data_IF_738157600667
#
_entry.id   IF_738157600667
#
_cell.length_a   1.000
_cell.length_b   1.000
_cell.length_c   1.000
_cell.angle_alpha   90.00
_cell.angle_beta   90.00
_cell.angle_gamma   90.00
#
_symmetry.space_group_name_H-M   'P 1'
#
loop_
_entity.id
_entity.type
_entity.pdbx_description
1 polymer ?
#
# COMPACT_ATOMS: atom_id res chain seq x y z
N UNK A 1 -2.64 -40.24 -107.24
CA UNK A 1 -2.19 -40.84 -106.53
C UNK A 1 -1.80 -40.65 -105.05
N UNK A 2 -1.62 -41.53 -104.40
CA UNK A 2 -1.24 -41.52 -102.66
C UNK A 2 -1.82 -40.37 -102.02
N UNK A 3 -2.24 -40.45 -100.49
CA UNK A 3 -2.49 -42.07 -99.32
C UNK A 3 -3.38 -41.56 -98.51
N UNK A 4 -4.30 -42.23 -98.37
CA UNK A 4 -4.95 -42.23 -96.90
C UNK A 4 -3.72 -42.14 -95.39
N UNK A 5 -4.31 -41.19 -94.60
CA UNK A 5 -3.82 -41.18 -93.34
C UNK A 5 -4.86 -40.88 -92.24
N UNK A 6 -5.17 -41.93 -91.85
CA UNK A 6 -6.11 -41.72 -91.11
C UNK A 6 -5.44 -41.65 -89.39
N UNK A 7 -5.78 -40.08 -89.19
CA UNK A 7 -5.32 -39.77 -88.33
C UNK A 7 -6.22 -40.09 -86.67
N UNK A 8 -5.42 -41.15 -86.11
CA UNK A 8 -6.42 -41.97 -84.99
C UNK A 8 -6.75 -40.91 -83.84
N UNK A 9 -8.01 -40.31 -83.18
CA UNK A 9 -8.09 -39.43 -82.16
C UNK A 9 -7.47 -40.20 -80.94
N UNK A 10 -6.06 -39.52 -80.46
CA UNK A 10 -5.44 -39.58 -79.13
C UNK A 10 -6.60 -39.32 -78.32
N UNK A 11 -7.32 -40.29 -77.44
CA UNK A 11 -7.90 -39.87 -76.38
C UNK A 11 -7.24 -39.39 -75.34
N UNK A 12 -6.86 -37.85 -75.12
CA UNK A 12 -6.11 -37.46 -73.70
C UNK A 12 -7.09 -37.67 -72.55
N UNK A 13 -6.85 -38.93 -72.26
CA UNK A 13 -7.40 -39.52 -70.90
C UNK A 13 -7.78 -37.85 -70.01
N UNK A 14 -8.52 -36.77 -69.83
CA UNK A 14 -8.76 -35.80 -69.49
C UNK A 14 -8.60 -36.67 -67.36
N UNK A 15 -7.57 -36.61 -67.05
CA UNK A 15 -7.58 -36.57 -65.50
C UNK A 15 -8.85 -35.99 -64.75
N UNK A 16 -10.03 -36.15 -65.08
CA UNK A 16 -11.07 -36.71 -63.71
C UNK A 16 -10.50 -37.08 -62.43
N UNK A 17 -9.83 -35.87 -61.69
CA UNK A 17 -9.39 -36.43 -60.30
C UNK A 17 -10.84 -36.35 -60.18
N UNK A 18 -11.17 -37.31 -59.31
CA UNK A 18 -12.89 -37.67 -58.79
C UNK A 18 -12.20 -36.59 -57.28
N UNK A 19 -12.56 -35.77 -57.53
CA UNK A 19 -12.72 -34.78 -56.26
C UNK A 19 -13.37 -35.66 -54.91
N UNK A 20 -13.36 -36.04 -54.05
CA UNK A 20 -13.04 -36.44 -52.25
C UNK A 20 -12.90 -37.55 -52.45
N UNK A 21 -11.23 -37.66 -52.02
CA UNK A 21 -10.68 -38.63 -50.69
C UNK A 21 -10.28 -37.96 -49.49
N UNK A 22 -11.52 -36.49 -49.61
CA UNK A 22 -10.92 -35.60 -48.22
C UNK A 22 -11.96 -36.73 -47.08
N UNK A 23 -11.23 -37.51 -46.72
CA UNK A 23 -11.31 -37.90 -45.10
C UNK A 23 -11.16 -37.26 -44.19
N UNK A 24 -12.13 -36.37 -43.60
CA UNK A 24 -11.99 -35.64 -42.23
C UNK A 24 -11.51 -36.12 -41.16
N UNK A 25 -11.55 -37.40 -40.91
CA UNK A 25 -10.95 -38.17 -39.96
C UNK A 25 -9.89 -38.72 -39.72
N UNK A 26 -9.12 -38.77 -41.20
CA UNK A 26 -7.74 -38.77 -41.55
C UNK A 26 -7.03 -37.34 -41.05
N UNK A 27 -7.86 -36.12 -41.43
CA UNK A 27 -7.12 -34.67 -41.07
C UNK A 27 -7.30 -34.55 -39.64
N UNK A 28 -8.55 -35.38 -38.91
CA UNK A 28 -8.73 -34.91 -37.78
C UNK A 28 -7.03 -35.91 -36.56
N UNK A 29 -7.64 -37.06 -37.02
CA UNK A 29 -6.16 -37.50 -36.89
C UNK A 29 -5.05 -37.43 -36.85
N UNK A 30 -4.48 -36.69 -38.09
CA UNK A 30 -3.13 -35.85 -38.17
C UNK A 30 -2.93 -35.01 -37.52
N UNK A 31 -3.84 -34.21 -37.65
CA UNK A 31 -3.98 -32.98 -36.75
C UNK A 31 -4.42 -33.70 -34.99
N UNK A 32 -4.43 -34.46 -34.43
CA UNK A 32 -3.91 -35.20 -32.85
C UNK A 32 -3.02 -35.42 -33.05
N UNK A 33 -1.84 -35.59 -34.28
CA UNK A 33 -0.56 -36.75 -33.86
C UNK A 33 0.28 -35.59 -34.18
N UNK A 34 -0.02 -34.65 -34.59
CA UNK A 34 0.85 -33.28 -35.03
C UNK A 34 0.94 -32.54 -33.63
N UNK A 35 -0.44 -32.33 -33.01
CA UNK A 35 -0.23 -31.64 -31.40
C UNK A 35 0.31 -32.52 -30.74
N UNK A 36 0.03 -33.95 -30.45
CA UNK A 36 0.88 -34.90 -29.90
C UNK A 36 2.09 -34.76 -29.90
N UNK A 37 2.74 -34.72 -31.20
CA UNK A 37 4.24 -34.64 -31.16
C UNK A 37 4.98 -33.60 -30.96
N UNK A 38 4.27 -32.16 -31.05
CA UNK A 38 4.39 -30.97 -30.92
C UNK A 38 4.41 -30.94 -29.35
N UNK A 39 3.75 -31.41 -28.70
CA UNK A 39 3.36 -31.47 -26.93
C UNK A 39 4.62 -32.43 -27.17
N UNK A 40 5.32 -33.68 -27.49
CA UNK A 40 6.25 -34.58 -27.05
C UNK A 40 7.70 -34.16 -26.99
N UNK A 41 7.88 -32.53 -28.46
CA UNK A 41 8.76 -32.31 -28.78
C UNK A 41 9.06 -31.54 -27.66
N UNK A 42 8.38 -30.83 -27.54
CA UNK A 42 8.34 -29.70 -26.20
C UNK A 42 9.39 -30.23 -24.61
N UNK A 43 8.81 -31.06 -24.67
CA UNK A 43 8.93 -31.89 -23.22
C UNK A 43 10.07 -32.39 -23.36
N UNK A 44 10.62 -33.16 -24.44
CA UNK A 44 11.75 -33.79 -24.83
C UNK A 44 13.30 -32.67 -24.91
N UNK A 45 12.64 -31.25 -25.48
CA UNK A 45 13.38 -29.78 -25.62
C UNK A 45 13.48 -29.48 -23.93
N UNK A 46 12.56 -29.18 -23.36
CA UNK A 46 13.04 -29.07 -21.46
C UNK A 46 13.75 -29.89 -21.12
N UNK A 47 13.70 -31.28 -20.96
CA UNK A 47 14.18 -32.04 -20.41
C UNK A 47 15.98 -32.17 -20.73
N UNK A 48 15.87 -32.04 -22.28
CA UNK A 48 17.32 -31.71 -22.57
C UNK A 48 18.46 -30.52 -21.61
N UNK A 49 17.26 -28.98 -21.77
CA UNK A 49 17.76 -27.83 -21.34
C UNK A 49 18.44 -27.87 -19.70
N UNK A 50 16.93 -28.89 -19.28
CA UNK A 50 17.30 -29.14 -17.56
C UNK A 50 18.89 -30.15 -17.23
N UNK A 51 19.35 -31.27 -18.09
CA UNK A 51 20.26 -31.93 -18.32
C UNK A 51 21.50 -30.54 -18.09
N UNK A 52 21.72 -29.80 -19.59
CA UNK A 52 22.53 -28.67 -19.46
C UNK A 52 22.60 -28.14 -18.71
N UNK A 53 21.36 -27.67 -18.01
CA UNK A 53 21.14 -26.62 -16.64
C UNK A 53 22.18 -27.38 -15.38
N UNK A 54 21.91 -28.79 -15.18
CA UNK A 54 22.82 -29.55 -14.10
C UNK A 54 23.90 -29.54 -14.37
N UNK A 55 24.70 -29.46 -15.55
CA UNK A 55 26.02 -29.57 -15.95
C UNK A 55 26.63 -28.04 -15.71
N UNK A 56 25.39 -26.78 -15.74
CA UNK A 56 26.37 -25.67 -15.80
C UNK A 56 26.71 -25.34 -14.46
N UNK A 57 27.82 -24.13 -14.24
CA UNK A 57 28.28 -23.49 -13.45
C UNK A 57 27.14 -22.37 -13.05
N UNK A 58 27.23 -22.52 -11.49
CA UNK A 58 26.68 -21.22 -11.13
C UNK A 58 26.22 -19.71 -11.90
N UNK A 59 27.24 -19.03 -12.47
CA UNK A 59 27.57 -18.04 -13.21
C UNK A 59 26.70 -18.25 -14.61
N UNK A 60 26.79 -19.20 -14.66
CA UNK A 60 25.81 -20.02 -16.06
C UNK A 60 24.41 -20.23 -16.13
N UNK A 61 23.93 -20.35 -14.96
CA UNK A 61 23.00 -20.87 -14.69
C UNK A 61 22.07 -19.40 -14.43
N UNK A 62 23.06 -18.89 -13.42
CA UNK A 62 22.30 -17.11 -12.96
C UNK A 62 21.90 -16.39 -14.22
N UNK A 63 23.08 -16.67 -15.50
CA UNK A 63 23.31 -15.96 -16.49
C UNK A 63 21.75 -16.58 -17.46
N UNK A 64 21.10 -17.58 -17.74
CA UNK A 64 20.45 -18.82 -18.41
C UNK A 64 18.90 -17.87 -17.52
N UNK A 65 19.11 -17.62 -16.05
CA UNK A 65 17.65 -17.41 -15.71
C UNK A 65 17.27 -15.71 -16.17
N UNK A 66 18.54 -15.01 -15.64
CA UNK A 66 18.50 -13.78 -16.35
C UNK A 66 17.70 -13.42 -17.44
N UNK A 67 18.01 -14.27 -18.46
CA UNK A 67 17.89 -14.21 -19.92
C UNK A 67 16.57 -14.50 -20.10
N UNK A 68 16.37 -15.88 -19.62
CA UNK A 68 15.23 -15.95 -19.28
C UNK A 68 13.50 -15.48 -18.71
N UNK A 69 13.87 -14.93 -17.56
CA UNK A 69 13.11 -13.76 -17.14
C UNK A 69 13.13 -12.21 -17.55
N UNK A 70 13.76 -11.82 -18.32
CA UNK A 70 14.08 -10.84 -19.17
C UNK A 70 13.09 -10.80 -20.43
N UNK A 71 12.84 -12.14 -20.69
CA UNK A 71 11.61 -12.17 -22.02
C UNK A 71 10.28 -12.98 -21.49
N UNK A 72 9.85 -12.83 -20.32
CA UNK A 72 8.87 -12.81 -19.87
C UNK A 72 7.56 -12.04 -20.02
N UNK A 73 6.71 -11.72 -20.09
CA UNK A 73 5.77 -10.31 -19.57
C UNK A 73 5.67 -10.84 -17.95
N UNK A 74 5.19 -9.16 -17.38
CA UNK A 74 4.78 -8.81 -16.11
C UNK A 74 3.91 -9.91 -15.78
N UNK A 75 2.68 -10.40 -16.42
CA UNK A 75 1.64 -11.26 -15.62
C UNK A 75 2.69 -12.63 -16.10
N UNK A 76 3.16 -13.56 -16.59
CA UNK A 76 3.68 -14.35 -16.60
C UNK A 76 4.65 -14.44 -15.23
N UNK A 77 5.80 -13.58 -15.15
CA UNK A 77 6.16 -12.96 -13.73
C UNK A 77 5.47 -13.39 -12.57
N UNK A 78 4.34 -12.69 -12.86
CA UNK A 78 3.32 -12.48 -11.06
C UNK A 78 3.06 -13.82 -11.24
N UNK A 79 2.97 -14.74 -12.13
CA UNK A 79 2.18 -16.03 -11.74
C UNK A 79 3.50 -16.95 -11.57
N UNK A 80 4.24 -16.92 -12.03
CA UNK A 80 5.78 -17.59 -11.73
C UNK A 80 6.38 -17.78 -10.49
N UNK A 81 6.24 -16.02 -10.31
CA UNK A 81 6.27 -15.44 -8.64
C UNK A 81 5.61 -15.64 -7.24
N UNK A 82 4.29 -16.34 -7.63
CA UNK A 82 3.41 -16.94 -6.85
C UNK A 82 3.13 -18.06 -6.38
N UNK A 83 3.76 -18.72 -7.57
CA UNK A 83 3.81 -20.36 -7.79
C UNK A 83 4.80 -21.25 -7.01
N UNK A 84 6.20 -19.91 -7.10
CA UNK A 84 7.48 -20.35 -6.80
C UNK A 84 7.79 -19.54 -5.54
N UNK A 85 7.20 -18.63 -4.97
CA UNK A 85 7.50 -18.08 -3.84
C UNK A 85 6.06 -18.59 -3.30
N UNK A 86 6.20 -20.21 -2.14
CA UNK A 86 5.33 -19.86 -1.59
C UNK A 86 5.41 -18.68 -0.49
N UNK A 87 4.25 -18.20 -1.02
CA UNK A 87 3.95 -16.99 0.27
C UNK A 87 3.97 -17.54 1.62
N UNK A 88 5.23 -17.80 2.47
CA UNK A 88 5.49 -18.15 3.51
C UNK A 88 5.04 -16.93 4.24
N UNK A 89 3.98 -16.69 4.47
CA UNK A 89 2.50 -15.70 4.97
C UNK A 89 3.86 -15.35 6.60
N UNK A 90 4.74 -14.79 6.40
CA UNK A 90 5.50 -14.05 7.09
C UNK A 90 5.36 -12.62 7.35
N UNK A 91 4.44 -12.64 8.23
CA UNK A 91 4.03 -11.08 8.82
C UNK A 91 5.14 -10.19 9.09
N UNK A 92 5.60 -9.93 8.08
CA UNK A 92 6.75 -8.74 8.01
C UNK A 92 6.38 -7.87 9.37
N UNK A 93 5.66 -7.20 9.89
CA UNK A 93 5.21 -6.60 10.88
C UNK A 93 5.82 -7.20 12.48
N UNK A 94 6.22 -8.79 12.26
CA UNK A 94 6.73 -9.07 13.19
C UNK A 94 8.71 -9.07 13.16
N UNK A 95 9.17 -9.40 12.07
CA UNK A 95 10.25 -9.43 11.57
C UNK A 95 11.05 -8.55 11.71
N UNK A 96 10.25 -7.32 11.21
CA UNK A 96 10.70 -5.91 10.68
C UNK A 96 10.87 -4.96 11.92
N UNK A 97 12.23 -4.08 12.19
CA UNK A 97 12.08 -3.49 12.88
C UNK A 97 10.88 -2.36 12.60
N UNK A 98 10.23 -1.74 14.35
CA UNK A 98 8.83 -1.20 13.83
C UNK A 98 9.31 0.34 12.92
N UNK A 99 10.06 0.94 12.69
CA UNK A 99 9.85 1.94 11.68
C UNK A 99 10.02 1.58 10.21
N UNK A 100 10.56 0.30 10.07
CA UNK A 100 10.53 0.00 8.46
C UNK A 100 8.97 -0.38 8.40
N UNK A 101 8.59 -0.98 9.29
CA UNK A 101 6.88 -1.64 9.21
C UNK A 101 5.64 0.06 8.85
N UNK A 102 6.51 0.57 9.89
CA UNK A 102 5.86 2.14 9.45
C UNK A 102 5.54 2.69 8.25
N UNK A 103 6.99 2.26 7.42
CA UNK A 103 7.26 3.14 6.85
C UNK A 103 6.82 2.30 5.49
N UNK A 104 6.52 0.86 5.53
CA UNK A 104 6.17 -0.17 4.30
C UNK A 104 4.37 0.50 4.57
N UNK A 105 3.70 0.41 5.67
CA UNK A 105 2.43 1.11 5.54
C UNK A 105 1.92 2.38 5.98
N UNK A 106 3.27 3.70 5.51
CA UNK A 106 2.76 4.74 5.21
C UNK A 106 2.65 5.22 3.51
N UNK A 107 2.97 3.99 2.58
CA UNK A 107 2.53 3.79 1.58
C UNK A 107 0.88 3.37 0.95
N UNK A 108 0.21 2.78 2.18
CA UNK A 108 -1.43 2.48 2.18
C UNK A 108 -2.08 3.82 1.53
N UNK A 109 -3.51 3.67 1.11
CA UNK A 109 -4.28 4.81 1.37
C UNK A 109 -5.27 4.44 2.61
N UNK A 110 -5.91 5.71 2.99
CA UNK A 110 -6.65 5.36 4.28
C UNK A 110 -7.48 4.21 4.46
N UNK A 111 -8.69 3.88 3.57
CA UNK A 111 -9.15 2.47 3.43
C UNK A 111 -8.26 1.66 3.57
N UNK A 112 -7.66 1.06 2.61
CA UNK A 112 -6.40 -0.14 3.21
C UNK A 112 -5.25 -0.31 4.15
N UNK A 113 -5.27 0.91 4.97
CA UNK A 113 -4.79 0.93 6.60
C UNK A 113 -5.64 0.36 7.57
N UNK A 114 -7.25 1.15 7.44
CA UNK A 114 -8.04 0.50 8.26
C UNK A 114 -8.95 -0.73 7.90
N UNK A 115 -8.60 -1.57 6.64
CA UNK A 115 -8.54 -3.24 6.09
C UNK A 115 -6.95 -3.71 6.90
N UNK A 116 -6.27 -3.05 7.17
CA UNK A 116 -4.64 -3.70 7.59
C UNK A 116 -4.73 -3.73 8.98
N UNK A 117 -5.43 -2.96 9.62
CA UNK A 117 -6.03 -3.05 11.49
C UNK A 117 -6.79 -4.17 11.86
N UNK A 118 -7.45 -4.76 10.44
CA UNK A 118 -8.58 -5.49 10.56
C UNK A 118 -7.53 -7.41 10.40
N UNK A 119 -6.43 -7.35 10.06
CA UNK A 119 -5.44 -8.42 10.44
C UNK A 119 -5.08 -8.86 11.60
N UNK A 120 -4.30 -8.80 12.40
CA UNK A 120 -4.01 -9.00 13.78
C UNK A 120 -3.79 -7.94 14.45
N UNK A 121 -3.45 -7.65 16.11
CA UNK A 121 -3.75 -6.96 16.89
C UNK A 121 -2.22 -6.26 16.49
N UNK A 122 -0.87 -6.83 15.94
CA UNK A 122 0.14 -5.94 16.20
C UNK A 122 -0.29 -5.30 14.59
N UNK A 123 -1.12 -5.52 13.13
CA UNK A 123 -0.88 -4.69 12.97
C UNK A 123 -2.11 -3.49 12.50
N UNK A 124 -3.10 -3.78 13.84
CA UNK A 124 -3.93 -3.03 14.24
C UNK A 124 -3.19 -1.56 14.71
N UNK A 125 -2.31 -2.24 15.79
CA UNK A 125 -1.31 -1.05 16.47
C UNK A 125 -0.30 -0.33 15.43
N UNK A 126 0.39 -1.22 14.63
CA UNK A 126 1.38 -0.08 13.66
C UNK A 126 -0.18 0.92 12.66
N UNK A 127 -0.75 0.44 12.45
CA UNK A 127 -2.20 1.16 11.36
C UNK A 127 -2.61 2.16 12.26
N UNK A 128 -3.04 1.99 12.94
CA UNK A 128 -3.33 3.19 14.48
C UNK A 128 -2.39 4.27 14.81
N UNK A 129 -1.32 4.18 14.52
CA UNK A 129 -0.04 4.91 14.70
C UNK A 129 -0.08 6.29 14.48
N UNK A 130 -0.28 7.21 15.06
CA UNK A 130 -0.31 8.65 15.18
C UNK A 130 0.54 9.19 13.34
N UNK A 131 2.18 9.02 13.55
CA UNK A 131 2.86 9.43 12.33
C UNK A 131 2.10 8.96 11.27
N UNK A 132 1.45 8.29 10.83
CA UNK A 132 0.77 7.74 10.01
C UNK A 132 -0.78 9.13 9.46
N UNK A 133 -1.30 9.03 10.19
CA UNK A 133 -2.23 9.82 10.24
C UNK A 133 -2.20 11.43 10.63
N UNK A 134 -1.27 11.79 11.55
CA UNK A 134 -1.23 13.44 11.38
C UNK A 134 -0.29 13.94 9.79
N UNK A 135 0.52 13.32 9.17
CA UNK A 135 0.65 13.69 8.10
C UNK A 135 -0.21 14.02 7.06
N UNK A 136 -1.44 13.01 7.22
CA UNK A 136 -2.56 13.09 6.25
C UNK A 136 -3.46 13.96 6.72
N UNK A 137 -3.72 14.50 8.25
CA UNK A 137 -4.23 15.69 8.46
C UNK A 137 -4.13 16.65 8.23
N UNK A 138 -2.61 17.18 8.68
CA UNK A 138 -1.95 18.36 8.36
C UNK A 138 -2.49 18.71 6.50
N UNK A 139 -1.48 17.97 5.76
CA UNK A 139 -2.04 18.29 4.76
C UNK A 139 -3.27 18.47 4.18
N UNK A 140 -4.63 18.43 5.02
CA UNK A 140 -5.67 18.65 4.47
C UNK A 140 -6.29 20.28 5.66
N UNK A 141 -5.09 20.54 6.22
CA UNK A 141 -5.39 21.44 7.31
C UNK A 141 -6.55 21.27 8.52
N UNK A 142 -6.73 19.77 8.70
CA UNK A 142 -7.35 19.61 9.92
C UNK A 142 -5.83 19.40 11.20
N UNK A 143 -6.29 19.77 12.36
CA UNK A 143 -5.59 19.85 13.04
C UNK A 143 -6.96 19.34 14.52
N UNK A 144 -5.65 19.17 15.42
CA UNK A 144 -6.59 18.58 16.71
C UNK A 144 -6.18 19.65 17.73
N UNK A 145 -7.55 19.69 18.66
CA UNK A 145 -7.87 20.65 19.35
C UNK A 145 -6.27 20.92 20.69
N UNK A 146 -5.81 19.59 20.96
CA UNK A 146 -4.96 19.39 21.89
C UNK A 146 -3.98 18.44 21.44
N UNK A 147 -2.77 17.74 22.01
CA UNK A 147 -1.44 17.71 21.79
C UNK A 147 -1.82 15.94 22.38
N UNK A 148 -2.01 14.74 21.85
CA UNK A 148 -2.57 13.54 22.59
C UNK A 148 -0.99 12.95 22.84
N UNK A 149 -1.60 12.78 24.87
CA UNK A 149 -0.63 11.63 25.59
C UNK A 149 0.23 11.00 24.67
N UNK A 150 1.33 10.16 25.47
CA UNK A 150 2.50 9.25 24.49
C UNK A 150 1.40 7.79 24.80
N UNK A 151 0.37 7.64 25.91
CA UNK A 151 -0.41 6.01 25.51
C UNK A 151 -1.40 6.28 25.05
N UNK A 152 -2.25 7.53 24.39
CA UNK A 152 -3.01 7.95 23.15
C UNK A 152 -3.01 7.14 21.77
N UNK A 153 -3.53 5.98 21.67
CA UNK A 153 -3.31 5.58 20.21
C UNK A 153 -4.68 6.03 19.34
N UNK A 154 -4.58 6.11 17.90
CA UNK A 154 -5.53 6.35 17.05
C UNK A 154 -6.22 7.78 17.20
N UNK A 155 -6.09 8.37 17.97
CA UNK A 155 -6.34 9.99 18.12
C UNK A 155 -7.12 10.49 16.83
N UNK A 156 -5.11 11.09 16.14
CA UNK A 156 -5.57 11.30 14.31
C UNK A 156 -5.80 10.60 13.91
N UNK A 157 -6.23 9.11 13.71
CA UNK A 157 -7.17 8.43 12.88
C UNK A 157 -8.25 8.67 13.08
N UNK A 158 -8.89 9.14 14.46
CA UNK A 158 -10.37 8.60 14.93
C UNK A 158 -10.56 10.13 14.25
N UNK A 159 -9.79 11.58 14.92
CA UNK A 159 -9.85 12.84 14.64
C UNK A 159 -10.29 12.92 12.73
N UNK A 160 -9.23 11.79 11.69
CA UNK A 160 -9.11 11.94 10.52
C UNK A 160 -10.65 11.17 10.07
N UNK A 161 -11.30 10.26 10.54
CA UNK A 161 -12.47 9.69 10.09
C UNK A 161 -13.71 10.64 10.41
N UNK A 162 -13.68 11.11 11.62
CA UNK A 162 -14.39 12.12 12.35
C UNK A 162 -14.16 13.62 11.19
N UNK A 163 -13.35 14.03 10.90
CA UNK A 163 -13.08 14.66 9.45
C UNK A 163 -13.79 14.36 8.09
N UNK A 164 -13.54 13.08 7.59
CA UNK A 164 -13.91 12.58 6.43
C UNK A 164 -15.49 12.52 6.32
N UNK A 165 -16.02 12.16 7.61
CA UNK A 165 -17.63 11.62 7.77
C UNK A 165 -18.11 13.02 8.24
N UNK A 166 -17.77 14.38 8.54
CA UNK A 166 -18.21 15.01 8.62
C UNK A 166 -18.22 16.09 7.16
N UNK A 167 -17.18 15.92 6.74
CA UNK A 167 -17.19 15.84 5.41
C UNK A 167 -18.12 15.28 4.75
N UNK A 168 -19.56 16.04 4.81
CA UNK A 168 -20.69 15.83 3.97
C UNK A 168 -20.23 16.04 2.56
N UNK A 169 -20.33 15.65 1.27
CA UNK A 169 -20.38 16.37 0.42
C UNK A 169 -21.07 17.70 -0.19
N UNK A 170 -20.31 18.88 0.73
CA UNK A 170 -21.11 20.18 0.77
C UNK A 170 -20.95 20.60 -0.74
N UNK A 171 -21.91 21.24 -1.61
CA UNK A 171 -21.49 21.78 -2.82
C UNK A 171 -20.40 23.18 -2.22
N UNK A 172 -19.80 23.48 -3.24
CA UNK A 172 -18.49 23.98 -2.53
C UNK A 172 -19.13 25.85 -1.80
N UNK A 173 -20.51 25.90 -2.10
CA UNK A 173 -21.00 27.47 -1.02
C UNK A 173 -21.13 27.03 0.52
N UNK A 174 -21.68 25.96 0.30
CA UNK A 174 -21.61 25.09 1.79
C UNK A 174 -20.83 25.10 2.87
N UNK A 175 -19.52 23.96 2.03
CA UNK A 175 -18.34 24.08 3.07
C UNK A 175 -17.54 25.42 3.51
N UNK A 176 -17.71 26.63 2.33
CA UNK A 176 -17.17 28.16 2.54
C UNK A 176 -17.70 28.74 3.82
N UNK A 177 -19.26 28.30 4.13
CA UNK A 177 -19.97 28.89 5.52
C UNK A 177 -19.19 28.15 6.58
N UNK A 178 -19.39 26.86 6.48
CA UNK A 178 -19.37 25.69 7.72
C UNK A 178 -17.69 26.30 8.08
N UNK A 179 -16.95 25.79 7.12
CA UNK A 179 -15.24 26.47 7.45
C UNK A 179 -15.49 27.53 8.08
N UNK A 180 -15.99 28.75 7.67
CA UNK A 180 -15.64 30.44 8.47
C UNK A 180 -16.37 29.98 9.40
N UNK A 181 -17.34 29.47 9.92
CA UNK A 181 -18.05 29.38 11.31
C UNK A 181 -17.16 28.42 12.50
N UNK A 182 -16.80 27.32 11.89
CA UNK A 182 -15.24 26.54 13.00
C UNK A 182 -14.08 27.32 12.97
N UNK A 183 -13.65 28.61 11.92
CA UNK A 183 -12.42 29.36 12.33
C UNK A 183 -12.80 30.57 13.48
N UNK A 184 -14.25 30.69 13.07
CA UNK A 184 -14.55 31.84 14.37
C UNK A 184 -14.82 31.31 15.57
N UNK A 185 -15.39 30.11 15.59
CA UNK A 185 -15.35 29.06 16.76
C UNK A 185 -14.13 28.82 17.76
N UNK A 186 -13.01 28.80 16.49
CA UNK A 186 -11.73 28.56 17.27
C UNK A 186 -10.70 29.27 17.72
N UNK A 187 -11.21 30.45 17.15
CA UNK A 187 -10.76 31.89 17.52
C UNK A 187 -11.41 32.40 19.27
N UNK A 188 -12.24 32.51 18.84
CA UNK A 188 -13.43 32.31 20.39
C UNK A 188 -12.76 31.39 21.31
N UNK A 189 -12.41 30.24 20.90
CA UNK A 189 -11.63 29.26 21.63
C UNK A 189 -10.41 29.56 22.43
N UNK A 190 -9.92 30.26 21.62
CA UNK A 190 -7.95 30.41 21.71
C UNK A 190 -8.08 31.90 22.90
N UNK A 191 -8.91 32.92 22.12
CA UNK A 191 -9.27 34.52 23.23
C UNK A 191 -9.76 33.88 24.76
N UNK A 192 -10.52 33.24 24.92
CA UNK A 192 -10.81 32.46 26.06
C UNK A 192 -10.06 31.87 26.86
N UNK A 193 -9.44 30.95 26.23
CA UNK A 193 -8.01 30.33 26.99
C UNK A 193 -6.71 31.70 27.76
N UNK A 194 -6.51 32.54 26.65
CA UNK A 194 -6.15 34.01 26.75
C UNK A 194 -6.02 34.51 28.01
N UNK A 195 -7.50 34.71 28.13
CA UNK A 195 -8.18 35.78 29.13
C UNK A 195 -8.10 34.75 30.35
N UNK A 196 -7.94 33.01 30.19
CA UNK A 196 -8.04 32.74 31.33
C UNK A 196 -6.34 32.38 32.12
N UNK A 197 -5.89 32.27 31.35
CA UNK A 197 -4.79 32.31 31.17
C UNK A 197 -3.80 33.78 31.97
N UNK A 198 -4.56 35.00 31.54
CA UNK A 198 -3.71 36.23 31.89
C UNK A 198 -4.59 36.71 33.56
N UNK A 199 -5.90 35.91 33.80
CA UNK A 199 -6.19 35.78 34.72
C UNK A 199 -5.79 34.94 36.07
N UNK A 200 -4.63 33.75 35.11
CA UNK A 200 -4.29 33.39 36.47
C UNK A 200 -2.75 33.81 36.49
N UNK A 201 -2.42 34.07 35.49
CA UNK A 201 -0.98 35.17 36.24
C UNK A 201 -1.02 36.63 37.18
N UNK A 202 -2.50 36.83 36.94
CA UNK A 202 -2.77 38.41 37.87
C UNK A 202 -2.97 37.77 39.23
N UNK A 203 -3.24 36.18 39.50
CA UNK A 203 -3.86 35.66 40.78
C UNK A 203 -2.42 35.31 40.99
N UNK A 204 -1.42 35.07 40.31
CA UNK A 204 -0.02 34.38 41.00
C UNK A 204 0.43 36.33 41.50
N UNK A 205 0.51 36.93 40.61
CA UNK A 205 0.85 38.38 40.81
C UNK A 205 0.87 38.77 42.43
N UNK A 206 -0.81 38.58 42.30
CA UNK A 206 -1.47 39.28 43.52
C UNK A 206 -0.79 38.13 45.36
N UNK A 207 -0.75 37.29 44.60
CA UNK A 207 -0.04 36.61 45.78
C UNK A 207 1.37 36.85 46.20
N UNK A 208 1.87 37.53 45.05
CA UNK A 208 3.52 37.94 45.62
C UNK A 208 3.27 39.27 46.39
N UNK A 209 2.83 40.06 46.49
CA UNK A 209 2.84 41.49 47.46
C UNK A 209 1.92 41.43 48.67
N UNK A 210 1.84 39.84 49.10
CA UNK A 210 1.65 39.61 50.73
C UNK A 210 2.40 39.11 51.48
N UNK A 211 3.69 38.47 50.85
CA UNK A 211 5.07 38.44 51.76
C UNK A 211 5.97 39.82 51.87
N UNK A 212 5.76 40.67 52.83
CA UNK A 212 6.88 41.33 53.13
C UNK A 212 7.78 40.63 54.27
N UNK A 213 9.19 40.91 54.35
CA UNK A 213 10.03 40.18 55.11
C UNK A 213 9.65 40.60 56.39
N UNK A 214 9.92 39.30 57.51
CA UNK A 214 9.45 39.93 58.46
C UNK A 214 10.96 40.60 59.28
N UNK A 215 10.61 42.22 59.87
CA UNK A 215 11.68 42.84 60.50
C UNK A 215 12.45 42.27 61.17
N UNK A 216 13.23 42.45 61.50
CA UNK A 216 14.82 42.56 62.42
C UNK A 216 14.40 42.25 63.80
N UNK A 217 14.53 40.77 64.43
CA UNK A 217 14.31 40.84 66.07
C UNK A 217 14.98 41.78 67.37
N UNK A 218 14.20 42.35 68.29
CA UNK A 218 14.36 43.14 68.91
C UNK A 218 14.98 42.53 70.09
N UNK A 219 15.68 41.87 70.30
CA UNK A 219 16.60 41.03 72.14
C UNK A 219 16.06 42.15 72.93
N UNK A 220 14.97 41.24 74.38
CA UNK A 220 14.76 42.09 75.32
C UNK A 220 15.51 42.59 76.63
N UNK A 221 15.46 43.08 77.67
CA UNK A 221 15.60 43.19 78.57
C UNK A 221 15.01 44.17 79.71
N UNK A 222 14.51 43.43 80.86
CA UNK A 222 13.90 43.90 81.61
C UNK A 222 13.91 45.11 82.83
N UNK A 223 12.93 46.18 83.36
CA UNK A 223 13.04 46.38 84.72
C UNK A 223 11.94 47.46 84.93
N UNK A 224 11.44 46.86 86.10
CA UNK A 224 10.17 48.09 86.60
C UNK A 224 10.29 49.19 87.53
N UNK A 225 9.84 50.08 87.66
CA UNK A 225 9.80 51.80 88.56
C UNK A 225 10.33 51.19 89.76
N UNK A 226 11.27 52.87 90.40
CA UNK A 226 11.46 52.66 91.59
C UNK A 226 10.76 53.80 92.14
N UNK A 227 10.09 54.26 93.14
CA UNK A 227 9.53 55.51 93.54
C UNK A 227 8.29 55.95 93.22
#
# INVERSE_FOLDING_TARGET
>A
MDKSVTAVPHSVKRWQLSGTDYDPETVRTLRSFLLLCVIQLFEDRVKLVIRWFDLWTDGQRKHLMSSLLGRCTSSQLRDLLMETVPVTRLDFTTVLPRFLSLYVLSFLNPRDLCAAAQVSWQWRFLAEQDCLWTKRCVRRGWFLPYSPGTREYGAWKNHYIDCVSTLHWLPPRKAATHYRSLHQRAGETAVEEERRQGRKESCIGAASSETGPPGPWRHGGSRPPSQ
#
